data_IF_428567485738
#
_entry.id   IF_428567485738
#
_cell.length_a   1.000
_cell.length_b   1.000
_cell.length_c   1.000
_cell.angle_alpha   90.00
_cell.angle_beta   90.00
_cell.angle_gamma   90.00
#
_symmetry.space_group_name_H-M   'P 1'
#
loop_
_entity.id
_entity.type
_entity.pdbx_description
1 polymer ?
#
# COMPACT_ATOMS: atom_id res chain seq x y z
N UNK A 1 20.86 10.89 -6.88
CA UNK A 1 20.93 12.21 -7.30
C UNK A 1 20.37 12.45 -5.76
N UNK A 2 21.06 13.50 -5.00
CA UNK A 2 19.99 14.39 -3.76
C UNK A 2 19.01 15.16 -4.20
N UNK A 3 17.86 14.87 -3.29
CA UNK A 3 16.73 15.76 -3.58
C UNK A 3 16.26 16.34 -2.65
N UNK A 4 15.48 17.55 -2.12
CA UNK A 4 14.80 17.57 -1.39
C UNK A 4 13.15 17.23 -1.46
N UNK A 5 12.63 16.53 -0.20
CA UNK A 5 11.39 15.70 -0.69
C UNK A 5 10.20 15.59 0.26
N UNK A 6 9.28 16.00 -0.05
CA UNK A 6 7.98 15.76 1.05
C UNK A 6 7.97 14.80 1.36
N UNK A 7 7.71 13.90 2.43
CA UNK A 7 6.71 12.45 2.90
C UNK A 7 6.20 12.17 1.82
N UNK A 8 5.33 12.61 1.76
CA UNK A 8 4.24 12.18 0.70
C UNK A 8 4.88 12.01 -0.72
N UNK A 9 5.85 12.42 -1.36
CA UNK A 9 6.56 12.80 -2.71
C UNK A 9 7.64 11.86 -2.40
N UNK A 10 8.34 11.74 -1.44
CA UNK A 10 9.34 10.61 -1.10
C UNK A 10 8.82 8.29 -1.24
N UNK A 11 7.03 8.68 -0.85
CA UNK A 11 6.68 7.40 -1.13
C UNK A 11 6.31 7.20 -2.44
N UNK A 12 5.56 8.08 -3.05
CA UNK A 12 5.85 7.94 -4.39
C UNK A 12 6.93 8.28 -5.23
N UNK A 13 8.30 8.82 -4.98
CA UNK A 13 9.26 8.41 -5.34
C UNK A 13 9.90 7.03 -5.19
N UNK A 14 9.39 6.07 -4.29
CA UNK A 14 9.48 4.67 -4.09
C UNK A 14 9.00 4.28 -4.44
N UNK A 15 7.85 4.48 -5.02
CA UNK A 15 6.83 3.47 -5.75
C UNK A 15 7.53 3.57 -7.08
N UNK A 16 7.42 4.76 -7.77
CA UNK A 16 8.62 4.55 -8.96
C UNK A 16 9.77 3.71 -9.25
N UNK A 17 10.70 3.97 -8.09
CA UNK A 17 12.14 3.59 -7.76
C UNK A 17 11.64 1.85 -7.71
N UNK A 18 10.91 1.65 -7.20
CA UNK A 18 10.46 0.28 -7.03
C UNK A 18 9.62 -0.78 -7.70
N UNK A 19 9.40 0.23 -9.17
CA UNK A 19 8.64 -0.49 -10.54
C UNK A 19 7.17 -0.81 -10.29
N UNK A 20 6.56 0.40 -9.29
CA UNK A 20 5.00 0.19 -9.17
C UNK A 20 4.19 0.76 -10.68
N UNK A 21 3.32 -0.01 -11.13
CA UNK A 21 2.71 0.80 -12.21
C UNK A 21 1.24 0.88 -12.08
N UNK A 22 0.50 0.77 -11.25
CA UNK A 22 -1.05 1.17 -10.73
C UNK A 22 -0.85 1.79 -9.96
N UNK A 23 -1.64 2.80 -9.59
CA UNK A 23 -2.12 3.43 -8.35
C UNK A 23 -3.25 3.74 -8.23
N UNK A 24 -4.31 3.32 -7.50
CA UNK A 24 -5.74 3.88 -7.14
C UNK A 24 -5.87 4.36 -5.93
N UNK A 25 -6.83 5.41 -5.63
CA UNK A 25 -7.02 5.98 -4.69
C UNK A 25 -8.08 7.19 -4.22
N UNK A 26 -8.56 7.28 -3.16
CA UNK A 26 -9.65 8.12 -2.74
C UNK A 26 -8.73 9.36 -2.32
N UNK A 27 -9.05 10.71 -2.46
CA UNK A 27 -8.59 11.80 -1.88
C UNK A 27 -8.93 11.96 -0.74
N UNK A 28 -8.07 12.31 0.50
CA UNK A 28 -7.90 12.23 1.74
C UNK A 28 -6.26 13.06 2.60
N UNK A 29 -6.78 13.88 2.94
CA UNK A 29 -5.23 14.75 3.67
C UNK A 29 -5.41 13.80 4.72
N UNK A 30 -4.29 13.73 4.69
CA UNK A 30 -2.94 13.83 4.54
C UNK A 30 -2.41 12.75 3.08
N UNK A 31 -3.07 11.81 3.00
CA UNK A 31 -2.10 11.06 1.62
C UNK A 31 -2.61 11.56 0.18
N UNK A 32 -3.01 12.26 0.21
CA UNK A 32 -3.73 12.80 -1.21
C UNK A 32 -2.74 12.87 -2.58
N UNK A 33 -1.76 13.67 -2.01
CA UNK A 33 -0.28 13.89 -2.58
C UNK A 33 0.53 12.89 -3.03
N UNK A 34 0.37 11.42 -2.31
CA UNK A 34 0.89 10.48 -2.95
C UNK A 34 0.67 9.98 -4.20
N UNK A 35 -0.40 10.38 -4.36
CA UNK A 35 -1.21 9.91 -6.03
C UNK A 35 -1.12 11.17 -6.43
N UNK A 36 -0.88 12.08 -6.54
CA UNK A 36 -0.97 13.44 -7.35
C UNK A 36 1.12 13.86 -7.85
N UNK A 37 2.07 12.85 -6.76
CA UNK A 37 3.41 12.86 -7.21
C UNK A 37 3.17 11.68 -8.24
N UNK A 38 2.84 10.49 -7.65
CA UNK A 38 2.75 9.11 -8.20
C UNK A 38 2.40 9.69 -10.14
N UNK A 39 1.32 10.19 -10.30
CA UNK A 39 0.63 10.53 -11.39
C UNK A 39 1.80 11.20 -12.93
N UNK A 40 3.00 11.93 -12.29
CA UNK A 40 3.64 12.52 -12.52
C UNK A 40 5.15 12.21 -13.24
N UNK A 41 5.30 10.21 -13.08
CA UNK A 41 5.61 9.61 -13.54
C UNK A 41 4.95 8.98 -14.67
N UNK A 42 5.32 8.86 -15.70
CA UNK A 42 4.73 8.08 -17.02
C UNK A 42 4.69 6.75 -16.69
N UNK A 43 5.29 5.95 -16.57
CA UNK A 43 5.48 4.83 -16.17
C UNK A 43 4.70 4.03 -15.03
N UNK A 44 3.96 4.85 -14.36
CA UNK A 44 2.71 4.94 -13.78
C UNK A 44 1.52 5.40 -13.78
N UNK A 45 0.65 4.21 -14.28
CA UNK A 45 -0.84 4.88 -14.19
C UNK A 45 -1.37 5.13 -13.04
N UNK A 46 -1.85 6.10 -12.50
CA UNK A 46 -2.54 6.69 -11.60
C UNK A 46 -3.91 7.56 -11.87
N UNK A 47 -4.83 6.83 -10.97
CA UNK A 47 -6.40 7.09 -10.97
C UNK A 47 -6.54 7.40 -9.91
N UNK A 48 -8.17 8.14 -9.52
CA UNK A 48 -8.73 8.42 -8.63
C UNK A 48 -10.27 7.42 -8.55
N UNK A 49 -9.94 6.80 -7.52
CA UNK A 49 -11.77 5.82 -7.63
C UNK A 49 -12.80 6.91 -7.00
N UNK A 50 -14.00 6.27 -6.96
CA UNK A 50 -14.90 6.49 -6.47
C UNK A 50 -14.83 6.26 -4.98
N UNK A 51 -14.36 5.18 -4.36
CA UNK A 51 -14.51 5.56 -2.73
C UNK A 51 -13.03 4.22 -2.49
N UNK A 52 -12.62 4.08 -1.41
CA UNK A 52 -11.35 3.66 -1.04
C UNK A 52 -11.88 2.09 -1.09
N UNK A 53 -12.72 1.42 -1.12
CA UNK A 53 -13.26 0.06 -1.33
C UNK A 53 -12.50 -0.47 -2.79
N UNK A 54 -13.19 0.45 -3.81
CA UNK A 54 -12.80 0.61 -5.02
C UNK A 54 -11.18 0.42 -5.49
N UNK A 55 -10.71 1.91 -4.87
CA UNK A 55 -9.13 2.09 -4.99
C UNK A 55 -8.33 0.72 -4.71
N UNK A 56 -8.76 -0.07 -3.55
CA UNK A 56 -7.93 -1.20 -3.04
C UNK A 56 -8.30 -2.33 -3.71
N UNK A 57 -9.66 -2.37 -4.68
CA UNK A 57 -10.38 -3.63 -5.23
C UNK A 57 -9.32 -3.43 -6.48
N UNK A 58 -9.56 -2.23 -7.37
CA UNK A 58 -8.28 -1.92 -8.56
C UNK A 58 -7.15 -2.20 -8.34
N UNK A 59 -6.56 -1.77 -7.43
CA UNK A 59 -4.84 -1.86 -6.95
C UNK A 59 -4.88 -3.64 -6.71
N UNK A 60 -5.62 -4.48 -6.41
CA UNK A 60 -5.39 -5.34 -6.07
C UNK A 60 -5.39 -6.53 -7.29
N UNK A 61 -6.25 -5.61 -8.35
CA UNK A 61 -6.83 -6.63 -9.64
C UNK A 61 -5.28 -6.54 -10.37
N UNK A 62 -4.81 -5.37 -10.37
CA UNK A 62 -3.44 -4.99 -10.96
C UNK A 62 -2.44 -5.81 -10.44
N UNK A 63 -2.18 -6.08 -9.11
CA UNK A 63 -1.32 -6.92 -8.49
C UNK A 63 -1.18 -8.33 -8.98
N UNK A 64 -2.94 -8.86 -8.94
CA UNK A 64 -3.31 -10.43 -9.52
C UNK A 64 -2.60 -10.61 -11.23
N UNK A 65 -2.74 -9.58 -11.66
CA UNK A 65 -2.21 -9.87 -12.95
C UNK A 65 -0.69 -9.20 -12.75
N UNK A 66 -0.39 -8.98 -11.48
CA UNK A 66 1.59 -9.33 -11.99
C UNK A 66 2.34 -7.64 -12.03
N UNK A 67 1.52 -7.13 -11.22
CA UNK A 67 1.86 -5.83 -11.49
C UNK A 67 2.37 -4.86 -10.35
N UNK A 68 3.44 -4.59 -9.67
CA UNK A 68 3.35 -4.15 -8.24
C UNK A 68 2.18 -2.67 -8.19
N UNK A 69 1.68 -2.75 -7.19
CA UNK A 69 0.32 -1.62 -7.27
C UNK A 69 0.34 -1.21 -5.67
N UNK A 70 -0.21 -0.22 -5.92
CA UNK A 70 -0.58 1.02 -4.10
C UNK A 70 -1.88 1.61 -4.93
N UNK A 71 -2.54 1.66 -3.46
CA UNK A 71 -3.61 2.44 -3.05
C UNK A 71 -3.13 2.94 -1.94
N UNK A 72 -4.00 4.37 -1.83
CA UNK A 72 -3.56 5.25 -0.48
C UNK A 72 -5.11 5.46 -0.48
N UNK A 73 -5.40 6.04 1.15
CA UNK A 73 -6.03 7.18 1.30
C UNK A 73 -6.22 6.93 3.26
N UNK A 74 -6.79 7.99 3.61
CA UNK A 74 -6.80 8.58 5.17
C UNK A 74 -7.58 7.56 6.17
N UNK A 75 -6.96 7.19 7.37
CA UNK A 75 -7.55 6.35 8.00
C UNK A 75 -9.39 6.41 7.96
N UNK A 76 -9.96 7.35 7.95
CA UNK A 76 -11.79 7.03 7.86
C UNK A 76 -11.83 6.42 6.67
N UNK A 77 -10.97 6.33 5.26
CA UNK A 77 -11.24 5.61 4.13
C UNK A 77 -10.90 4.35 4.56
N UNK A 78 -10.12 3.88 5.37
CA UNK A 78 -9.79 2.66 5.41
C UNK A 78 -10.85 1.96 6.42
N UNK A 79 -12.01 2.38 6.61
CA UNK A 79 -13.36 1.85 7.45
C UNK A 79 -13.90 1.70 6.46
N UNK A 80 -13.71 2.18 4.96
CA UNK A 80 -14.52 1.88 3.90
C UNK A 80 -13.82 0.75 3.38
N UNK A 81 -12.65 0.91 3.21
CA UNK A 81 -11.81 -0.36 2.42
C UNK A 81 -11.57 -2.11 3.65
N UNK A 82 -12.22 -1.69 4.96
CA UNK A 82 -11.79 -2.91 5.42
C UNK A 82 -12.15 -4.07 4.77
N UNK A 83 -13.63 -4.25 4.13
CA UNK A 83 -13.74 -5.56 3.16
C UNK A 83 -13.24 -5.83 2.70
N UNK A 84 -12.72 -5.45 1.70
CA UNK A 84 -11.25 -5.87 0.57
C UNK A 84 -9.96 -6.12 1.09
N UNK A 85 -9.89 -5.06 2.34
CA UNK A 85 -8.25 -5.36 3.15
C UNK A 85 -8.39 -7.04 3.30
N UNK A 86 -9.51 -7.11 4.19
CA UNK A 86 -9.66 -8.41 5.03
C UNK A 86 -9.74 -9.53 4.06
N UNK A 87 -10.31 -9.55 2.95
CA UNK A 87 -10.34 -10.63 1.80
C UNK A 87 -8.61 -10.74 1.40
N UNK A 88 -8.80 -9.93 0.94
CA UNK A 88 -6.70 -9.58 0.37
C UNK A 88 -5.98 -10.41 1.55
N UNK A 89 -5.92 -10.17 2.36
CA UNK A 89 -4.86 -10.27 3.60
C UNK A 89 -5.18 -12.53 3.78
N UNK A 90 -6.32 -12.85 3.03
CA UNK A 90 -6.16 -14.19 3.29
C UNK A 90 -5.77 -14.99 1.64
N UNK A 91 -6.16 -14.09 0.90
CA UNK A 91 -5.97 -13.89 -0.59
C UNK A 91 -4.32 -14.44 -1.01
N UNK A 92 -3.60 -13.43 -0.12
CA UNK A 92 -2.35 -13.13 -0.60
C UNK A 92 -2.06 -12.25 -2.22
N UNK A 93 -0.75 -12.33 -2.91
CA UNK A 93 -0.91 -11.27 -3.82
C UNK A 93 0.22 -12.33 -4.71
N UNK A 94 -0.01 -11.87 -6.17
CA UNK A 94 0.63 -12.25 -7.10
C UNK A 94 2.04 -11.17 -7.35
N UNK A 95 1.81 -9.87 -7.91
CA UNK A 95 3.19 -9.20 -7.45
C UNK A 95 2.60 -8.36 -6.36
N UNK A 96 4.10 -7.06 -5.67
CA UNK A 96 3.44 -6.70 -4.71
C UNK A 96 2.80 -5.55 -4.49
N UNK A 97 1.97 -5.73 -3.26
CA UNK A 97 0.69 -4.98 -3.42
C UNK A 97 1.21 -4.16 -1.74
N UNK A 98 0.91 -2.91 -2.01
CA UNK A 98 1.41 -1.38 -0.74
C UNK A 98 0.29 -1.08 -0.83
N UNK A 99 -0.79 -1.15 0.83
CA UNK A 99 -1.53 0.30 1.09
C UNK A 99 -1.33 0.89 1.67
N UNK A 100 -1.08 2.17 1.77
CA UNK A 100 -0.79 3.46 2.37
C UNK A 100 -2.22 4.18 3.14
N UNK A 101 -1.76 4.27 4.25
CA UNK A 101 -2.66 4.53 4.82
C UNK A 101 -2.32 6.23 5.81
N UNK A 102 -3.17 6.91 5.47
CA UNK A 102 -2.79 8.13 6.24
C UNK A 102 -3.44 8.89 7.23
N UNK A 103 -2.67 8.22 8.40
CA UNK A 103 -3.31 8.77 9.97
C UNK A 103 -3.31 10.76 10.35
N UNK A 104 -4.07 10.89 10.51
CA UNK A 104 -4.11 12.25 11.27
C UNK A 104 -4.51 12.67 12.70
N UNK A 105 -3.45 12.65 13.34
CA UNK A 105 -3.39 12.29 14.79
C UNK A 105 -3.13 14.11 15.31
N UNK A 106 -4.47 14.08 16.24
CA UNK A 106 -4.97 15.57 16.53
C UNK A 106 -5.84 16.29 15.75
N UNK A 107 -6.25 15.27 14.81
CA UNK A 107 -7.20 15.98 13.90
C UNK A 107 -7.18 17.12 13.09
N UNK A 108 -6.03 17.26 12.49
CA UNK A 108 -6.10 18.66 11.69
C UNK A 108 -6.84 19.12 10.47
N UNK A 109 -7.48 17.81 9.91
CA UNK A 109 -8.49 17.79 8.76
C UNK A 109 -9.49 16.88 8.88
N UNK A 110 -9.56 16.24 10.11
CA UNK A 110 -10.51 15.01 10.31
C UNK A 110 -11.70 15.30 11.22
N UNK A 111 -12.96 14.58 11.00
CA UNK A 111 -13.55 14.35 12.29
C UNK A 111 -13.52 13.34 13.14
N UNK A 112 -12.70 12.89 13.18
CA UNK A 112 -12.22 11.76 14.24
C UNK A 112 -10.66 11.86 14.43
N UNK A 113 -10.11 11.07 15.00
CA UNK A 113 -8.68 10.65 15.39
C UNK A 113 -8.86 8.87 15.54
N UNK A 114 -7.98 8.14 14.82
CA UNK A 114 -7.90 6.66 14.37
C UNK A 114 -6.52 6.46 14.72
N UNK A 115 -6.15 5.17 15.14
CA UNK A 115 -4.94 4.38 14.80
C UNK A 115 -4.88 2.93 14.30
N UNK A 116 -4.65 3.31 12.82
CA UNK A 116 -4.72 2.10 11.57
C UNK A 116 -3.87 1.13 12.11
N UNK A 117 -2.92 1.19 12.65
CA UNK A 117 -2.65 -0.06 13.66
C UNK A 117 -3.15 -1.15 14.06
N UNK A 118 -4.41 -1.03 14.26
CA UNK A 118 -5.25 -1.94 15.08
C UNK A 118 -5.62 -2.48 13.66
N UNK A 119 -5.98 -2.28 12.53
CA UNK A 119 -6.25 -2.57 11.15
C UNK A 119 -5.04 -4.04 10.73
N UNK A 120 -4.00 -3.34 11.06
CA UNK A 120 -2.51 -3.92 10.93
C UNK A 120 -2.67 -5.39 11.29
N UNK A 121 -3.15 -5.19 12.61
CA UNK A 121 -3.03 -6.28 13.96
C UNK A 121 -4.38 -7.19 13.21
N UNK A 122 -5.47 -6.57 13.29
CA UNK A 122 -6.84 -7.29 12.95
C UNK A 122 -6.70 -8.55 11.61
N UNK A 123 -6.04 -7.91 10.62
CA UNK A 123 -5.87 -7.98 9.19
C UNK A 123 -4.54 -9.51 9.35
N UNK A 124 -3.99 -9.09 10.33
CA UNK A 124 -2.71 -9.75 10.29
C UNK A 124 -1.62 -9.57 9.36
N UNK A 125 -1.36 -8.15 8.82
CA UNK A 125 -1.45 -7.58 7.90
C UNK A 125 0.45 -6.67 8.25
N UNK A 126 1.46 -7.07 7.50
CA UNK A 126 2.82 -6.37 8.01
C UNK A 126 1.86 -4.81 7.84
N UNK A 127 3.13 -3.81 8.50
CA UNK A 127 3.15 -2.76 8.55
C UNK A 127 4.03 -1.79 9.20
N UNK A 128 4.75 -1.11 8.01
CA UNK A 128 5.87 -0.17 8.22
C UNK A 128 5.66 1.15 8.22
N UNK A 129 6.33 2.03 9.25
CA UNK A 129 5.89 3.13 9.76
C UNK A 129 6.78 3.98 9.60
N UNK A 130 7.40 4.84 9.13
CA UNK A 130 8.52 5.72 8.55
C UNK A 130 8.19 6.94 9.21
N UNK A 131 9.59 7.35 9.93
CA UNK A 131 9.45 8.46 10.45
C UNK A 131 9.77 10.09 9.89
N UNK A 132 10.47 9.92 8.87
CA UNK A 132 10.51 10.80 7.87
C UNK A 132 10.15 10.58 6.38
N UNK A 133 10.73 11.62 5.63
CA UNK A 133 10.69 11.16 3.81
C UNK A 133 12.04 10.25 3.66
N UNK A 134 13.26 10.15 4.36
CA UNK A 134 14.25 8.84 3.78
C UNK A 134 13.37 7.90 4.02
N UNK A 135 12.93 7.27 5.33
CA UNK A 135 12.53 6.23 5.52
C UNK A 135 11.33 6.01 4.76
N UNK A 136 10.50 7.04 4.42
CA UNK A 136 9.16 7.18 3.80
C UNK A 136 9.76 6.32 1.76
N UNK A 137 10.38 6.75 1.20
CA UNK A 137 10.93 6.19 0.17
C UNK A 137 11.59 4.90 0.26
N UNK A 138 12.47 4.30 1.81
CA UNK A 138 13.14 3.12 1.45
C UNK A 138 12.22 2.41 1.95
N UNK A 139 10.99 2.44 2.82
CA UNK A 139 10.02 1.88 3.38
C UNK A 139 9.39 1.55 2.48
N UNK A 140 9.04 2.45 1.68
CA UNK A 140 7.92 1.71 0.24
C UNK A 140 8.45 0.91 -0.65
N UNK A 141 10.09 0.96 -0.57
CA UNK A 141 10.72 -0.14 -1.32
C UNK A 141 11.32 -1.48 -0.78
N UNK A 142 10.96 -1.76 0.59
CA UNK A 142 10.95 -2.41 1.09
C UNK A 142 9.53 -3.40 1.59
N UNK A 143 8.71 -2.28 1.16
CA UNK A 143 7.01 -3.01 1.76
C UNK A 143 7.09 -3.91 0.17
N UNK A 144 7.34 -3.36 -1.00
CA UNK A 144 6.98 -4.67 -2.01
C UNK A 144 8.49 -5.94 -2.07
N UNK A 145 9.66 -5.83 -1.55
CA UNK A 145 9.62 -6.92 -1.06
C UNK A 145 9.37 -8.16 -0.13
N UNK A 146 9.23 -7.12 1.26
CA UNK A 146 8.07 -8.24 1.95
C UNK A 146 6.92 -8.76 1.30
N UNK A 147 6.07 -7.71 0.87
CA UNK A 147 4.75 -8.32 -0.12
C UNK A 147 5.07 -9.48 -0.70
N UNK A 148 5.98 -9.71 -1.64
CA UNK A 148 6.25 -10.92 -2.20
C UNK A 148 6.70 -11.58 -1.93
N UNK A 149 7.24 -11.78 -0.84
CA UNK A 149 8.26 -12.81 0.17
C UNK A 149 7.53 -13.11 0.74
N UNK A 150 6.21 -12.76 1.59
CA UNK A 150 5.83 -13.42 2.14
C UNK A 150 4.22 -13.51 1.79
N UNK A 151 3.59 -12.91 0.55
CA UNK A 151 2.46 -13.49 0.13
C UNK A 151 1.39 -12.81 0.68
N UNK A 152 1.76 -11.39 0.73
CA UNK A 152 0.78 -10.41 1.42
C UNK A 152 0.75 -9.10 1.21
N UNK A 153 -0.56 -8.33 0.85
CA UNK A 153 -0.07 -6.97 1.30
C UNK A 153 0.71 -6.49 2.49
N UNK A 154 1.01 -5.07 2.29
CA UNK A 154 2.08 -4.78 3.26
C UNK A 154 1.31 -2.65 3.20
N UNK A 155 0.99 -3.03 4.69
CA UNK A 155 0.84 -1.40 4.76
C UNK A 155 2.01 -0.62 4.99
N UNK A 156 1.93 0.74 4.21
CA UNK A 156 2.71 1.57 4.66
C UNK A 156 1.98 2.60 5.35
N UNK A 157 2.50 3.29 6.72
CA UNK A 157 1.17 4.36 7.32
C UNK A 157 2.17 5.43 7.70
N UNK A 158 1.40 6.36 7.28
CA UNK A 158 2.00 7.62 7.23
C UNK A 158 1.69 8.14 8.72
N UNK A 159 1.61 9.52 8.63
CA UNK A 159 0.93 10.17 9.44
C UNK A 159 1.40 12.17 9.14
N UNK A 160 0.19 12.93 9.19
CA UNK A 160 0.30 14.41 8.57
C UNK A 160 1.59 14.81 9.19
N UNK A 161 2.40 14.75 9.95
CA UNK A 161 3.60 15.22 10.38
C UNK A 161 4.77 15.11 9.55
N UNK A 162 5.29 13.62 9.14
CA UNK A 162 5.62 12.74 8.23
C UNK A 162 5.62 12.76 6.84
N UNK A 163 4.17 13.33 6.48
CA UNK A 163 3.21 13.10 5.21
C UNK A 163 3.94 14.65 4.59
N UNK A 164 4.18 15.85 5.58
CA UNK A 164 4.47 16.87 4.71
C UNK A 164 5.81 17.65 5.54
N UNK A 165 6.62 16.95 6.41
CA UNK A 165 8.17 17.20 6.44
C UNK A 165 8.73 17.01 5.29
N UNK A 166 9.71 17.80 5.02
CA UNK A 166 10.85 17.77 4.09
C UNK A 166 12.14 16.97 4.47
N UNK A 167 12.82 16.43 3.73
CA UNK A 167 14.34 15.86 4.03
C UNK A 167 14.60 15.94 2.53
N UNK A 168 16.58 15.48 2.91
CA UNK A 168 17.20 15.25 1.74
C UNK A 168 17.52 13.63 1.39
N UNK A 169 16.93 13.04 0.29
CA UNK A 169 16.94 11.72 0.26
C UNK A 169 18.06 11.59 -1.13
N UNK A 170 18.25 10.24 -0.97
CA UNK A 170 19.24 9.88 -2.41
C UNK A 170 18.23 9.12 -2.99
N UNK A 171 18.23 9.60 -4.56
CA UNK A 171 17.03 8.99 -5.45
C UNK A 171 17.92 8.02 -6.06
N UNK A 172 17.29 6.83 -6.70
CA UNK A 172 17.72 5.85 -7.56
C UNK A 172 17.06 5.40 -8.80
N UNK A 173 17.15 4.49 -9.72
CA UNK A 173 16.75 4.43 -10.93
C UNK A 173 15.99 3.45 -10.61
N UNK A 174 14.72 3.19 -11.60
CA UNK A 174 13.63 2.58 -11.38
C UNK A 174 14.46 1.54 -12.03
N UNK A 175 13.23 0.35 -11.09
CA UNK A 175 13.90 -1.26 -11.34
C UNK A 175 12.53 -1.70 -12.07
N UNK A 176 12.43 -2.09 -13.28
CA UNK A 176 10.88 -2.60 -13.78
C UNK A 176 10.94 -4.12 -13.27
N UNK A 177 9.91 -4.11 -13.23
CA UNK A 177 9.20 -5.58 -12.57
C UNK A 177 7.92 -6.31 -13.28
N UNK A 178 7.63 -6.88 -13.66
CA UNK A 178 6.12 -8.09 -13.58
C UNK A 178 6.61 -9.00 -13.62
N UNK A 179 5.34 -9.98 -13.18
CA UNK A 179 4.71 -11.38 -13.24
C UNK A 179 4.26 -11.57 -13.84
N UNK A 180 4.21 -13.11 -14.38
CA UNK A 180 2.98 -13.41 -15.31
C UNK A 180 1.83 -14.04 -14.22
N UNK A 181 0.46 -13.40 -14.76
CA UNK A 181 -0.60 -13.93 -14.33
C UNK A 181 -0.79 -15.85 -14.28
N UNK A 182 -1.28 -16.25 -13.46
CA UNK A 182 -1.37 -17.39 -13.08
C UNK A 182 -2.80 -17.57 -12.65
N UNK A 183 -3.57 -18.26 -13.67
CA UNK A 183 -4.63 -18.82 -13.04
C UNK A 183 -5.17 -20.09 -12.43
N UNK A 184 -5.28 -19.15 -10.60
CA UNK A 184 -5.27 -20.21 -9.13
C UNK A 184 -7.07 -20.19 -8.63
N UNK A 185 -7.63 -20.29 -9.13
CA UNK A 185 -9.22 -20.33 -8.08
C UNK A 185 -9.08 -20.67 -6.95
N UNK A 186 -8.42 -21.44 -6.32
CA UNK A 186 -8.43 -22.14 -5.29
C UNK A 186 -7.57 -20.84 -4.14
N UNK A 187 -6.53 -20.02 -4.49
CA UNK A 187 -5.91 -19.18 -4.13
C UNK A 187 -6.90 -17.72 -4.31
N UNK A 188 -7.43 -17.39 -5.72
CA UNK A 188 -8.08 -15.28 -5.55
C UNK A 188 -9.15 -15.85 -5.22
N UNK A 189 -10.28 -17.00 -5.47
CA UNK A 189 -11.42 -16.95 -4.95
C UNK A 189 -12.52 -16.97 -3.56
N UNK A 190 -12.16 -16.46 -2.88
CA UNK A 190 -12.23 -16.69 -1.63
C UNK A 190 -13.73 -16.65 -1.23
N UNK A 191 -14.07 -18.21 -1.61
CA UNK A 191 -15.40 -19.73 -0.83
C UNK A 191 -15.12 -19.79 0.35
N UNK A 192 -15.27 -20.24 0.91
CA UNK A 192 -15.61 -20.50 2.25
C UNK A 192 -14.51 -21.76 2.56
N UNK A 193 -14.59 -22.62 1.90
CA UNK A 193 -13.92 -23.62 2.24
C UNK A 193 -12.05 -23.26 1.06
N UNK A 194 -12.22 -22.34 0.60
CA UNK A 194 -10.58 -21.65 0.06
C UNK A 194 -10.02 -21.21 1.00
N UNK A 195 -10.64 -20.12 1.83
CA UNK A 195 -10.75 -19.35 3.04
C UNK A 195 -10.42 -20.33 4.31
N UNK A 196 -10.76 -20.98 4.56
CA UNK A 196 -10.48 -22.16 5.38
C UNK A 196 -9.20 -22.72 5.42
N UNK A 197 -8.71 -23.56 3.89
CA UNK A 197 -7.22 -23.68 3.48
C UNK A 197 -6.44 -22.60 3.68
N UNK A 198 -6.66 -21.60 3.00
CA UNK A 198 -5.64 -20.00 3.65
C UNK A 198 -5.23 -19.70 4.99
N UNK A 199 -6.20 -19.82 5.88
CA UNK A 199 -6.17 -19.70 7.26
C UNK A 199 -4.66 -20.14 7.76
N UNK A 200 -4.47 -21.34 7.51
CA UNK A 200 -3.09 -22.22 8.24
C UNK A 200 -1.45 -21.16 7.61
N UNK A 201 -2.02 -21.08 6.14
CA UNK A 201 -0.91 -19.97 5.28
C UNK A 201 -0.78 -18.41 6.21
N UNK A 202 -2.28 -18.03 6.29
CA UNK A 202 -1.96 -16.86 7.35
C UNK A 202 -1.16 -16.82 8.46
N UNK A 203 -1.85 -17.63 9.41
CA UNK A 203 -0.97 -18.14 10.97
C UNK A 203 0.14 -17.99 9.96
N UNK A 204 0.66 -18.71 9.69
CA UNK A 204 2.08 -19.18 9.69
C UNK A 204 3.06 -18.08 9.56
N UNK A 205 2.53 -17.53 7.70
CA UNK A 205 3.21 -16.47 8.00
C UNK A 205 3.26 -15.10 8.53
N UNK A 206 1.95 -15.32 9.72
CA UNK A 206 2.26 -13.93 10.77
C UNK A 206 2.79 -14.45 11.64
N UNK A 207 3.42 -15.83 12.00
CA UNK A 207 5.06 -15.94 12.84
C UNK A 207 6.14 -16.13 11.86
N UNK A 208 6.35 -15.76 10.58
CA UNK A 208 7.43 -15.59 10.18
C UNK A 208 7.76 -14.31 10.08
N UNK A 209 7.18 -13.14 10.02
CA UNK A 209 7.44 -11.72 9.69
C UNK A 209 8.13 -11.29 10.89
#
# INVERSE_FOLDING_TARGET
MKQLMLGNEAVARGLYEAGCSFVSSYPGTPSTEITEYAAKYKEIYAEWAPNEKVAVEAAFGACVAGKRSFCSMKHVGLNVAADPVFTIAYTGVNAGMIIGVADDAGMHSSQNEQDSRHYAIAAKLPMLEPADASESLSFTKLAYDISEKYDTPVFVKMCTRVAHSQSIIETSDRVETSKTYEKDGAKYIMMPGNAKRRHPIVEARTAAL
#
